data_IF_246099813546
#
_entry.id   IF_246099813546
#
_cell.length_a   1.000
_cell.length_b   1.000
_cell.length_c   1.000
_cell.angle_alpha   90.00
_cell.angle_beta   90.00
_cell.angle_gamma   90.00
#
_symmetry.space_group_name_H-M   'P 1'
#
loop_
_entity.id
_entity.type
_entity.pdbx_description
1 polymer ?
#
# COMPACT_ATOMS: atom_id res chain seq x y z
N UNK A 1 -1.49 19.97 1.47
CA UNK A 1 -2.11 18.89 0.49
C UNK A 1 -2.00 19.38 -0.41
N UNK A 2 -1.57 18.08 -1.40
CA UNK A 2 -1.35 18.10 -3.12
C UNK A 2 -2.29 18.56 -3.57
N UNK A 3 -2.55 18.92 -4.33
CA UNK A 3 -3.83 20.15 -4.92
C UNK A 3 -4.02 19.47 -6.00
N UNK A 4 -4.78 18.08 -6.45
CA UNK A 4 -4.99 17.38 -7.06
C UNK A 4 -6.19 17.80 -8.36
N UNK A 5 -6.33 17.55 -9.74
CA UNK A 5 -7.25 18.69 -10.98
C UNK A 5 -7.98 16.96 -11.24
N UNK A 6 -9.10 17.61 -11.97
CA UNK A 6 -9.95 16.75 -12.81
C UNK A 6 -9.04 16.73 -14.25
N UNK A 7 -8.80 15.30 -14.94
CA UNK A 7 -8.35 14.74 -16.53
C UNK A 7 -8.92 16.18 -17.14
N UNK A 8 -8.21 16.48 -18.07
CA UNK A 8 -8.86 17.56 -19.28
C UNK A 8 -9.38 16.24 -20.68
N UNK A 9 -9.85 17.23 -21.54
CA UNK A 9 -10.15 16.61 -22.81
C UNK A 9 -9.16 15.93 -23.08
N UNK A 10 -7.66 16.43 -23.64
CA UNK A 10 -6.84 16.02 -24.35
C UNK A 10 -5.91 15.33 -23.52
N UNK A 11 -5.74 15.09 -22.85
CA UNK A 11 -5.24 13.95 -21.09
C UNK A 11 -6.22 12.81 -21.56
N UNK A 12 -7.37 12.90 -21.29
CA UNK A 12 -7.94 11.65 -21.51
C UNK A 12 -7.90 11.15 -23.34
N UNK A 13 -7.61 11.81 -24.27
CA UNK A 13 -7.69 11.28 -25.46
C UNK A 13 -6.74 10.86 -25.68
N UNK A 14 -5.52 11.14 -25.27
CA UNK A 14 -3.67 10.45 -25.20
C UNK A 14 -3.74 9.05 -24.54
N UNK A 15 -4.16 9.18 -23.21
CA UNK A 15 -4.66 7.86 -22.25
C UNK A 15 -5.34 6.94 -23.72
N UNK A 16 -6.33 7.18 -23.71
CA UNK A 16 -7.64 6.33 -24.64
C UNK A 16 -6.22 5.70 -25.86
N UNK A 17 -5.78 6.57 -26.33
CA UNK A 17 -4.48 6.69 -27.51
C UNK A 17 -3.28 5.26 -26.97
N UNK A 18 -3.19 5.69 -25.83
CA UNK A 18 -2.00 5.16 -24.99
C UNK A 18 -2.94 3.52 -24.64
N UNK A 19 -3.93 3.07 -25.12
CA UNK A 19 -4.16 1.47 -24.67
C UNK A 19 -4.97 2.05 -23.22
N UNK A 20 -5.05 2.80 -22.40
CA UNK A 20 -5.88 3.09 -21.40
C UNK A 20 -7.31 2.50 -21.46
N UNK A 21 -8.20 2.09 -20.21
CA UNK A 21 -9.42 1.85 -20.04
C UNK A 21 -9.62 3.01 -18.70
N UNK A 22 -10.77 3.67 -18.55
CA UNK A 22 -11.46 4.00 -17.15
C UNK A 22 -12.57 3.46 -17.38
N UNK A 23 -13.46 3.03 -15.88
CA UNK A 23 -15.20 2.69 -16.17
C UNK A 23 -15.16 4.19 -16.00
N UNK A 24 -14.88 5.30 -15.34
CA UNK A 24 -15.25 6.02 -15.17
C UNK A 24 -14.47 7.36 -15.51
N UNK A 25 -14.05 8.62 -16.63
CA UNK A 25 -12.89 9.35 -16.90
C UNK A 25 -12.83 10.21 -15.92
N UNK A 26 -14.43 10.61 -15.35
CA UNK A 26 -14.17 11.68 -14.36
C UNK A 26 -13.49 11.59 -12.67
N UNK A 27 -13.40 10.36 -12.57
CA UNK A 27 -13.19 9.58 -11.28
C UNK A 27 -12.05 9.62 -10.93
N UNK A 28 -10.89 10.05 -12.17
CA UNK A 28 -9.34 9.92 -12.09
C UNK A 28 -9.19 11.30 -11.76
N UNK A 29 -8.45 11.65 -10.62
CA UNK A 29 -7.97 12.97 -10.23
C UNK A 29 -6.25 12.87 -10.96
N UNK A 30 -5.54 14.01 -11.35
CA UNK A 30 -4.36 13.90 -11.24
C UNK A 30 -3.20 15.28 -10.84
N UNK A 31 -2.00 15.59 -10.49
CA UNK A 31 -1.71 15.95 -9.79
C UNK A 31 -1.59 17.29 -10.91
N UNK A 32 -0.85 18.99 -10.02
CA UNK A 32 -1.55 19.78 -11.31
C UNK A 32 -0.30 19.93 -12.80
N UNK A 33 0.88 19.05 -12.14
CA UNK A 33 2.00 19.11 -13.86
C UNK A 33 1.95 17.73 -14.23
N UNK A 34 0.80 16.76 -13.74
CA UNK A 34 0.61 15.48 -14.65
C UNK A 34 0.75 15.51 -16.20
N UNK A 35 1.50 14.67 -16.49
CA UNK A 35 1.32 14.42 -18.25
C UNK A 35 1.05 12.68 -18.38
N UNK A 36 0.27 12.54 -18.99
CA UNK A 36 0.12 11.43 -19.69
C UNK A 36 1.15 10.69 -20.25
N UNK A 37 1.73 11.02 -20.54
CA UNK A 37 3.37 10.34 -21.25
C UNK A 37 3.94 9.06 -21.04
N UNK A 38 3.70 8.68 -19.49
CA UNK A 38 4.33 7.15 -19.42
C UNK A 38 2.90 6.67 -18.75
N UNK A 39 2.01 6.51 -19.22
CA UNK A 39 1.32 5.72 -18.76
C UNK A 39 0.13 4.97 -19.49
N UNK A 40 0.32 3.61 -19.99
CA UNK A 40 0.34 2.61 -21.15
C UNK A 40 -0.53 1.83 -20.72
N UNK A 41 -1.31 1.17 -21.51
CA UNK A 41 -2.49 -0.04 -21.23
C UNK A 41 -2.89 0.16 -19.92
N UNK A 42 -3.20 0.97 -18.92
CA UNK A 42 -3.71 0.64 -17.46
C UNK A 42 -5.01 1.21 -17.61
N UNK A 43 -5.34 0.21 -16.78
CA UNK A 43 -7.17 0.36 -16.49
C UNK A 43 -7.04 0.80 -15.17
N UNK A 44 -8.60 2.16 -15.35
CA UNK A 44 -8.64 2.96 -13.86
C UNK A 44 -10.40 1.89 -13.42
N UNK A 45 -10.50 1.84 -12.29
CA UNK A 45 -11.75 1.63 -11.53
C UNK A 45 -11.92 1.99 -10.26
N UNK A 46 -13.30 2.68 -10.31
CA UNK A 46 -13.33 3.69 -9.18
C UNK A 46 -12.49 4.82 -8.73
N UNK A 47 -12.42 5.90 -7.63
CA UNK A 47 -11.53 6.30 -7.05
C UNK A 47 -10.31 6.33 -7.35
N UNK A 48 -9.54 6.95 -8.88
CA UNK A 48 -7.95 7.13 -8.77
C UNK A 48 -7.23 8.17 -8.49
N UNK A 49 -6.20 8.57 -8.21
CA UNK A 49 -5.26 9.08 -8.22
C UNK A 49 -3.79 9.32 -8.24
N UNK A 50 -3.45 10.33 -9.41
CA UNK A 50 -1.98 10.31 -10.04
C UNK A 50 -1.12 11.11 -9.76
N UNK A 51 0.20 10.90 -9.36
CA UNK A 51 1.44 12.04 -8.81
C UNK A 51 1.82 12.48 -10.14
N UNK A 52 2.77 12.66 -10.36
CA UNK A 52 3.57 13.43 -11.48
C UNK A 52 4.77 12.16 -11.42
N UNK A 53 4.71 11.78 -13.17
CA UNK A 53 5.70 10.33 -13.03
C UNK A 53 7.09 11.15 -13.91
N UNK A 54 7.81 11.48 -13.03
CA UNK A 54 9.57 12.12 -13.19
C UNK A 54 10.34 11.06 -12.84
N UNK A 55 11.47 11.28 -13.79
CA UNK A 55 12.43 10.25 -13.17
C UNK A 55 12.75 8.43 -14.16
N UNK A 56 13.87 8.39 -13.51
CA UNK A 56 14.46 6.90 -13.64
C UNK A 56 14.70 6.26 -12.65
N UNK A 57 14.61 4.91 -12.56
CA UNK A 57 14.76 3.69 -11.93
C UNK A 57 16.09 2.77 -12.56
N UNK A 58 16.95 2.64 -11.74
CA UNK A 58 18.24 1.72 -12.02
C UNK A 58 18.27 0.39 -11.63
N UNK A 59 18.28 -0.50 -12.52
CA UNK A 59 18.48 -1.64 -11.96
C UNK A 59 19.30 -2.69 -12.64
N UNK A 60 18.64 -3.77 -12.10
CA UNK A 60 20.47 -4.45 -11.78
C UNK A 60 21.11 -4.93 -13.33
N UNK A 61 22.38 -4.71 -13.38
CA UNK A 61 23.09 -4.61 -15.17
C UNK A 61 22.80 -3.08 -15.97
N UNK A 62 22.64 -2.02 -15.20
CA UNK A 62 22.43 -0.75 -15.36
C UNK A 62 21.58 -0.07 -16.42
N UNK A 63 20.18 -1.40 -16.45
CA UNK A 63 19.27 -0.79 -17.20
C UNK A 63 18.32 0.20 -16.26
N UNK A 64 18.11 1.46 -17.13
CA UNK A 64 17.14 2.66 -16.69
C UNK A 64 15.57 2.16 -17.01
N UNK A 65 14.64 2.54 -16.84
CA UNK A 65 13.32 2.52 -16.30
C UNK A 65 12.55 3.75 -16.03
N UNK A 66 12.15 4.35 -16.93
CA UNK A 66 11.30 5.75 -16.59
C UNK A 66 10.67 5.48 -15.99
N UNK A 67 9.96 6.25 -14.56
CA UNK A 67 8.29 6.36 -13.86
C UNK A 67 7.15 6.52 -14.47
N UNK A 68 6.31 5.57 -13.96
CA UNK A 68 4.99 5.66 -15.11
C UNK A 68 3.76 4.03 -14.52
N UNK A 69 3.17 4.18 -15.69
CA UNK A 69 2.19 2.98 -15.23
C UNK A 69 2.43 2.23 -16.22
N UNK A 70 2.62 0.93 -16.14
CA UNK A 70 2.75 0.10 -17.57
C UNK A 70 1.74 -1.29 -17.41
N UNK A 71 0.89 -1.64 -18.31
CA UNK A 71 0.25 -2.74 -17.86
C UNK A 71 -0.63 -3.06 -16.54
N UNK A 72 -0.97 -2.41 -16.32
CA UNK A 72 -1.25 -2.41 -14.65
C UNK A 72 -3.08 -2.13 -14.83
N UNK A 73 -3.64 -2.46 -13.67
CA UNK A 73 -5.33 -2.47 -13.45
C UNK A 73 -5.84 -1.76 -11.80
N UNK A 74 -5.91 -0.77 -11.90
CA UNK A 74 -6.04 0.36 -10.72
C UNK A 74 -7.29 0.42 -10.09
N UNK A 75 -7.79 0.07 -8.83
CA UNK A 75 -9.18 0.48 -8.14
C UNK A 75 -9.39 0.84 -6.88
N UNK A 76 -9.49 2.41 -7.00
CA UNK A 76 -9.61 2.86 -5.80
C UNK A 76 -7.64 3.33 -5.40
N UNK A 77 -7.15 3.45 -6.08
CA UNK A 77 -5.78 3.62 -5.82
C UNK A 77 -5.22 5.18 -5.59
N UNK A 78 -4.46 5.66 -4.65
CA UNK A 78 -3.54 6.82 -5.07
C UNK A 78 -2.35 6.57 -5.36
N UNK A 79 -1.38 6.85 -6.31
CA UNK A 79 -0.05 6.43 -6.57
C UNK A 79 0.82 8.24 -6.44
N UNK A 80 1.60 8.20 -5.73
CA UNK A 80 2.16 9.42 -5.57
C UNK A 80 3.39 9.59 -6.55
N UNK A 81 4.31 10.64 -6.62
CA UNK A 81 5.17 11.35 -7.47
C UNK A 81 6.02 9.97 -7.66
N UNK A 82 6.88 10.02 -8.88
CA UNK A 82 7.85 9.53 -9.41
C UNK A 82 8.12 8.24 -9.29
N UNK A 83 6.81 7.22 -8.98
CA UNK A 83 6.47 5.82 -8.87
C UNK A 83 6.85 5.27 -10.53
N UNK A 84 6.84 3.79 -10.26
CA UNK A 84 7.05 3.41 -11.92
C UNK A 84 6.42 1.91 -11.04
N UNK A 85 5.14 1.47 -11.92
CA UNK A 85 4.20 0.53 -11.66
C UNK A 85 3.99 -0.13 -12.79
N UNK A 86 4.80 -1.10 -13.23
CA UNK A 86 4.56 -2.44 -14.13
C UNK A 86 4.26 -3.56 -14.30
N UNK A 87 3.76 -4.64 -14.67
CA UNK A 87 3.05 -6.06 -15.21
C UNK A 87 2.10 -6.54 -13.58
N UNK A 88 1.31 -5.82 -13.13
CA UNK A 88 0.37 -6.17 -11.98
C UNK A 88 -0.36 -6.77 -12.58
N UNK A 89 -0.52 -8.29 -12.54
CA UNK A 89 -1.08 -9.21 -13.66
C UNK A 89 -2.33 -9.55 -13.28
N UNK A 90 -3.20 -8.84 -12.47
CA UNK A 90 -4.34 -8.44 -11.53
C UNK A 90 -4.90 -7.42 -11.48
N UNK A 91 -4.57 -6.90 -10.40
CA UNK A 91 -4.86 -5.60 -9.75
C UNK A 91 -4.58 -5.26 -8.22
N UNK A 92 -4.10 -4.06 -8.37
CA UNK A 92 -4.18 -3.35 -7.00
C UNK A 92 -5.23 -2.51 -6.79
N UNK A 93 -5.83 -2.38 -5.49
CA UNK A 93 -6.81 -2.50 -4.92
C UNK A 93 -7.13 -1.46 -2.99
N UNK A 94 -7.43 -0.57 -3.58
CA UNK A 94 -7.54 0.14 -2.09
C UNK A 94 -6.47 0.42 -1.53
N UNK A 95 -5.26 1.16 -2.14
CA UNK A 95 -4.26 1.65 -1.77
C UNK A 95 -3.87 2.99 -1.39
N UNK A 96 -2.61 3.85 -0.55
CA UNK A 96 -2.25 4.97 -1.08
C UNK A 96 -0.95 4.64 -1.00
N UNK A 97 -0.27 4.82 -2.22
CA UNK A 97 1.19 4.09 -3.00
C UNK A 97 1.74 5.53 -2.61
N UNK A 98 2.74 5.87 -1.99
CA UNK A 98 4.01 7.19 -1.68
C UNK A 98 4.80 7.54 -2.88
N UNK A 99 5.55 8.00 -2.63
CA UNK A 99 6.44 8.24 -3.55
C UNK A 99 7.01 7.38 -4.03
N UNK A 100 7.86 7.97 -5.43
CA UNK A 100 8.81 7.07 -5.70
C UNK A 100 9.31 5.39 -5.06
N UNK A 101 7.53 5.03 -5.31
CA UNK A 101 7.72 3.45 -5.33
C UNK A 101 7.78 2.40 -6.73
N UNK A 102 8.95 1.52 -6.76
CA UNK A 102 8.71 0.81 -7.68
C UNK A 102 8.25 -0.73 -7.47
N UNK A 103 7.02 -1.34 -8.38
CA UNK A 103 6.06 -2.11 -7.99
C UNK A 103 6.03 -2.81 -9.71
N UNK A 104 6.78 -3.99 -9.65
CA UNK A 104 7.05 -4.63 -11.36
C UNK A 104 6.55 -6.32 -10.87
N UNK A 105 5.89 -6.80 -11.63
CA UNK A 105 5.33 -8.35 -11.44
C UNK A 105 4.71 -8.73 -10.45
N UNK A 106 3.86 -7.96 -9.93
CA UNK A 106 2.90 -8.56 -8.92
C UNK A 106 1.47 -8.69 -9.37
N UNK A 107 1.01 -10.14 -8.36
CA UNK A 107 -0.08 -10.41 -8.84
C UNK A 107 -1.85 -10.11 -7.99
N UNK A 108 -1.51 -9.75 -6.91
CA UNK A 108 -2.31 -8.86 -6.39
C UNK A 108 -2.38 -8.28 -5.30
N UNK A 109 -2.26 -7.02 -5.18
CA UNK A 109 -2.11 -6.25 -4.08
C UNK A 109 -2.96 -5.38 -3.87
N UNK A 110 -4.36 -6.02 -2.39
CA UNK A 110 -5.07 -5.55 -2.07
C UNK A 110 -5.66 -5.59 -0.70
N UNK A 111 -6.21 -3.91 0.20
CA UNK A 111 -7.11 -4.27 1.18
C UNK A 111 -8.24 -4.81 0.42
N UNK A 112 -8.88 -5.95 1.67
CA UNK A 112 -10.19 -6.23 1.54
C UNK A 112 -10.92 -6.04 2.78
N UNK A 113 -11.83 -5.07 2.66
CA UNK A 113 -12.95 -4.72 3.79
C UNK A 113 -11.96 -3.87 4.85
N UNK A 114 -12.22 -3.57 6.25
CA UNK A 114 -12.12 -2.98 6.91
C UNK A 114 -10.91 -4.09 7.81
N UNK A 115 -9.31 -3.48 7.71
CA UNK A 115 -8.67 -4.30 8.02
C UNK A 115 -7.66 -3.51 9.34
N UNK A 116 -7.02 -4.46 10.46
CA UNK A 116 -6.23 -3.84 11.51
C UNK A 116 -4.60 -4.00 11.09
N UNK A 117 -4.78 -4.03 9.92
CA UNK A 117 -3.47 -4.50 9.31
C UNK A 117 -2.52 -5.36 10.47
N UNK A 118 -2.90 -6.19 11.09
CA UNK A 118 -2.16 -7.53 11.88
C UNK A 118 -2.20 -7.09 13.11
N UNK A 119 -2.61 -5.71 13.87
CA UNK A 119 -2.69 -5.00 15.08
C UNK A 119 -3.70 -5.53 15.75
N UNK A 120 -3.27 -6.10 17.46
CA UNK A 120 -4.49 -6.71 17.78
C UNK A 120 -4.54 -8.07 17.93
N UNK A 121 -4.11 -8.62 16.83
CA UNK A 121 -3.73 -10.38 16.29
C UNK A 121 -3.13 -11.03 17.67
N UNK A 122 -3.84 -11.78 18.85
CA UNK A 122 -2.79 -12.58 19.22
C UNK A 122 -2.40 -13.39 19.07
N UNK A 123 -0.54 -13.68 19.03
CA UNK A 123 0.16 -14.71 18.94
C UNK A 123 0.81 -15.44 20.02
N UNK A 124 1.02 -16.98 19.93
CA UNK A 124 0.89 -17.87 21.00
C UNK A 124 3.00 -18.11 20.76
N UNK A 125 3.57 -17.20 22.01
CA UNK A 125 4.94 -17.45 21.68
C UNK A 125 6.10 -18.24 22.36
N UNK A 126 5.80 -18.59 23.08
CA UNK A 126 5.95 -19.16 24.94
C UNK A 126 5.52 -20.70 24.90
N UNK A 127 3.85 -20.81 24.37
CA UNK A 127 3.77 -22.21 25.08
C UNK A 127 2.34 -22.60 24.42
N UNK A 128 2.87 -23.55 23.81
CA UNK A 128 1.99 -24.79 23.00
C UNK A 128 0.57 -25.05 24.06
N UNK A 129 0.59 -24.69 24.94
CA UNK A 129 -0.77 -24.59 25.99
C UNK A 129 -1.95 -23.54 25.71
N UNK A 130 -1.01 -22.64 25.46
CA UNK A 130 -1.72 -21.26 25.38
C UNK A 130 -1.57 -20.51 26.85
N UNK A 131 -2.28 -19.16 26.40
CA UNK A 131 -1.84 -18.42 28.16
C UNK A 131 -0.89 -17.32 28.19
N UNK A 132 -0.12 -17.28 27.68
CA UNK A 132 1.18 -16.49 27.08
C UNK A 132 1.16 -15.69 25.62
N UNK A 133 -0.23 -15.46 25.25
CA UNK A 133 0.16 -14.59 24.19
C UNK A 133 0.06 -13.39 23.91
N UNK A 134 1.10 -12.26 22.87
CA UNK A 134 1.52 -11.83 22.69
C UNK A 134 0.61 -11.14 22.03
N UNK A 135 -0.31 -9.64 22.11
CA UNK A 135 -1.24 -8.66 21.27
C UNK A 135 -0.37 -8.14 20.16
N UNK A 136 -0.18 -8.57 19.10
CA UNK A 136 0.79 -7.88 18.15
C UNK A 136 0.24 -6.10 17.99
N UNK A 137 1.18 -6.00 17.57
CA UNK A 137 0.74 -4.25 17.00
C UNK A 137 2.45 -3.91 16.38
N UNK A 138 2.11 -2.95 15.34
CA UNK A 138 3.47 -2.33 14.32
C UNK A 138 4.06 -1.39 15.54
N UNK A 139 3.99 -1.16 16.59
CA UNK A 139 4.49 -0.57 17.61
C UNK A 139 5.34 -1.48 18.50
N UNK A 140 5.41 -2.74 18.33
CA UNK A 140 5.45 -4.01 19.55
C UNK A 140 6.85 -3.73 19.74
N UNK A 141 7.41 -3.67 20.82
CA UNK A 141 8.90 -3.52 21.32
C UNK A 141 9.02 -5.23 21.85
N UNK A 142 10.35 -5.92 22.39
CA UNK A 142 10.42 -6.49 23.02
C UNK A 142 10.70 -6.82 24.15
N UNK A 143 10.42 -5.37 25.02
CA UNK A 143 10.53 -5.09 26.52
C UNK A 143 8.24 -5.43 26.40
N UNK A 144 7.60 -4.68 25.75
CA UNK A 144 6.18 -5.26 25.81
C UNK A 144 5.71 -6.26 25.45
N UNK A 145 6.76 -7.28 24.77
CA UNK A 145 6.45 -8.58 23.94
C UNK A 145 6.77 -9.56 25.58
N UNK A 146 7.89 -8.99 26.33
CA UNK A 146 8.52 -9.58 27.68
C UNK A 146 7.28 -9.75 28.60
N UNK A 147 6.80 -8.72 29.05
CA UNK A 147 6.48 -8.29 29.93
C UNK A 147 4.59 -8.98 29.89
N UNK A 148 4.07 -8.85 28.46
CA UNK A 148 3.24 -9.59 28.53
C UNK A 148 3.11 -11.36 28.06
N UNK A 149 3.85 -11.96 27.86
CA UNK A 149 4.00 -13.03 28.03
C UNK A 149 4.78 -13.62 29.32
N UNK A 150 5.49 -12.83 30.05
CA UNK A 150 5.91 -13.19 31.31
C UNK A 150 5.42 -13.09 32.82
N UNK A 151 4.84 -11.39 32.60
CA UNK A 151 4.08 -10.85 33.58
C UNK A 151 2.80 -11.76 33.72
N UNK A 152 2.41 -13.13 34.62
CA UNK A 152 1.20 -13.39 34.01
C UNK A 152 0.50 -13.59 35.46
N UNK A 153 1.59 -12.99 36.44
CA UNK A 153 1.24 -12.93 38.18
C UNK A 153 0.59 -11.48 38.31
N UNK A 154 0.65 -10.38 37.30
CA UNK A 154 0.12 -8.86 37.63
C UNK A 154 -0.86 -8.93 36.31
N UNK A 155 -2.08 -9.37 36.67
CA UNK A 155 -3.20 -9.60 35.87
C UNK A 155 -3.98 -8.21 35.39
N UNK A 156 -3.71 -7.76 36.06
CA UNK A 156 -4.30 -6.24 36.05
C UNK A 156 -3.43 -5.14 34.83
N UNK A 157 -1.85 -5.54 34.83
CA UNK A 157 -1.28 -5.36 33.94
C UNK A 157 -1.79 -5.41 32.29
N UNK A 158 -1.65 -6.34 32.63
CA UNK A 158 -1.98 -7.40 31.35
C UNK A 158 -3.44 -7.18 30.52
N UNK A 159 -4.28 -7.13 31.41
CA UNK A 159 -5.44 -6.54 30.81
C UNK A 159 -5.64 -5.16 30.52
N UNK A 160 -4.37 -3.77 31.32
CA UNK A 160 -4.73 -2.87 30.86
C UNK A 160 -3.96 -2.65 29.45
N UNK A 161 -3.08 -3.13 29.01
CA UNK A 161 -2.10 -3.07 27.88
C UNK A 161 -2.63 -4.23 27.06
N UNK A 162 -3.65 -5.04 26.84
CA UNK A 162 -4.40 -5.63 26.25
C UNK A 162 -5.61 -3.94 25.56
N UNK A 163 -6.19 -3.59 26.34
CA UNK A 163 -6.40 -2.91 26.22
C UNK A 163 -6.91 -1.30 25.32
N UNK A 164 -5.34 -0.50 25.74
CA UNK A 164 -4.54 -0.13 24.91
C UNK A 164 -4.20 -0.50 23.83
N UNK A 165 -3.68 -1.69 23.23
CA UNK A 165 -3.56 -2.43 22.02
C UNK A 165 -4.58 -2.50 21.39
N UNK A 166 -5.35 -2.56 21.95
CA UNK A 166 -7.36 -2.78 21.18
C UNK A 166 -7.31 -1.59 20.73
N UNK A 167 -7.67 -0.50 21.98
CA UNK A 167 -8.02 0.61 20.99
C UNK A 167 -6.96 1.09 19.53
N UNK A 168 -5.87 0.94 19.87
CA UNK A 168 -4.70 1.31 19.13
C UNK A 168 -4.75 0.77 17.73
N UNK A 169 -5.39 -0.44 17.43
CA UNK A 169 -5.57 -1.40 16.77
C UNK A 169 -7.23 -0.64 15.85
N UNK A 170 -8.05 -0.59 16.77
CA UNK A 170 -9.68 0.15 16.38
C UNK A 170 -8.83 1.40 15.45
N UNK A 171 -8.08 2.43 15.91
CA UNK A 171 -7.74 3.55 15.93
C UNK A 171 -7.09 3.50 14.46
N UNK A 172 -6.34 2.38 14.12
CA UNK A 172 -5.75 1.99 12.66
C UNK A 172 -6.38 1.40 11.99
N UNK A 173 -7.31 1.06 12.49
CA UNK A 173 -8.12 0.14 11.26
C UNK A 173 -8.97 1.16 10.51
N UNK A 174 -8.38 0.42 9.04
CA UNK A 174 -8.86 1.32 7.55
C UNK A 174 -8.85 0.27 6.35
N UNK A 175 -10.19 0.64 5.44
CA UNK A 175 -10.49 -0.15 4.46
C UNK A 175 -9.42 -0.10 3.11
N UNK A 176 -8.61 1.38 3.28
CA UNK A 176 -7.40 1.61 2.88
C UNK A 176 -6.18 1.62 2.95
N UNK A 177 -5.28 0.57 2.62
CA UNK A 177 -3.57 0.38 3.14
C UNK A 177 -2.46 1.72 2.76
N UNK A 178 -1.71 1.36 2.91
CA UNK A 178 -0.71 2.38 3.00
C UNK A 178 0.46 1.75 2.35
N UNK A 179 1.13 2.27 1.43
CA UNK A 179 2.32 1.83 1.09
C UNK A 179 3.04 3.25 1.23
N UNK A 180 4.46 2.93 2.06
CA UNK A 180 5.43 4.48 2.14
C UNK A 180 6.24 5.08 0.90
N UNK A 181 7.39 5.59 1.10
CA UNK A 181 7.70 6.06 0.13
C UNK A 181 9.02 5.20 -0.21
N UNK A 182 9.89 4.98 -1.29
CA UNK A 182 10.74 5.01 -1.83
C UNK A 182 10.57 2.78 -1.42
N UNK A 183 9.60 2.45 -1.42
CA UNK A 183 9.31 1.27 -1.66
C UNK A 183 9.64 -0.31 -2.48
N UNK A 184 9.96 -1.08 -2.57
CA UNK A 184 10.47 -1.98 -3.99
C UNK A 184 9.43 -3.17 -3.48
N UNK A 185 8.55 -3.69 -4.85
CA UNK A 185 7.82 -4.66 -4.66
C UNK A 185 8.00 -5.33 -6.04
N UNK A 186 8.83 -6.54 -6.04
CA UNK A 186 8.84 -7.08 -7.17
C UNK A 186 9.13 -8.44 -6.91
N UNK A 187 8.74 -9.44 -7.90
CA UNK A 187 8.03 -10.67 -8.29
C UNK A 187 7.03 -11.48 -7.32
N UNK A 188 5.88 -10.55 -6.84
CA UNK A 188 5.16 -11.02 -5.51
C UNK A 188 3.80 -11.80 -6.03
N UNK A 189 3.43 -12.58 -5.46
CA UNK A 189 2.19 -12.82 -5.65
C UNK A 189 1.09 -12.15 -4.95
N UNK A 190 0.35 -12.83 -3.89
CA UNK A 190 -0.43 -12.42 -3.34
C UNK A 190 -0.44 -11.12 -1.81
N UNK A 191 -0.51 -10.49 -2.03
CA UNK A 191 -0.33 -9.09 -0.99
C UNK A 191 -1.89 -9.00 -0.37
N UNK A 192 -2.00 -8.98 0.81
CA UNK A 192 -3.46 -8.69 1.39
C UNK A 192 -3.43 -8.07 2.39
N UNK A 193 -3.83 -7.28 2.90
CA UNK A 193 -4.06 -6.50 4.25
C UNK A 193 -2.78 -5.87 4.99
N UNK A 194 -1.90 -5.11 4.55
CA UNK A 194 -0.72 -5.25 4.90
C UNK A 194 -0.62 -3.51 4.57
N UNK A 195 0.10 -3.04 5.72
CA UNK A 195 0.75 -1.65 5.43
C UNK A 195 2.02 -2.06 5.44
N UNK A 196 2.96 -1.01 4.68
CA UNK A 196 4.20 -1.28 4.00
C UNK A 196 4.81 -0.10 4.22
N UNK A 197 5.76 0.54 5.31
CA UNK A 197 6.72 1.25 5.89
C UNK A 197 7.69 1.57 4.68
N UNK A 198 8.37 2.89 4.72
CA UNK A 198 9.35 3.54 3.60
C UNK A 198 10.38 2.71 3.48
N UNK A 199 11.26 2.46 2.60
CA UNK A 199 12.56 1.84 2.12
C UNK A 199 12.28 0.70 2.10
N UNK A 200 10.94 0.01 1.95
CA UNK A 200 10.65 -1.47 2.53
C UNK A 200 10.99 -2.09 0.98
N UNK A 201 11.73 -3.35 0.91
CA UNK A 201 11.64 -4.29 -0.12
C UNK A 201 11.05 -5.39 0.10
N UNK A 202 10.13 -6.23 -0.95
CA UNK A 202 9.85 -7.31 -0.92
C UNK A 202 9.45 -7.87 -2.17
#
# INVERSE_FOLDING_TARGET
>A
MEEYRKLNESEVQQLKEQGCIAECWTDIEVAQDFTPEYVFYTRFYGKVRLGVFEGEFELAGGMKKHAGLYHTTLHNVTVGDGCCIENVKNYIANYHIGNHCFIENVDILLVDGRSTFGNGVEVSVLNETGGREVMMHDRLSAHQAYIMSLYRHRPVLIERMRAIIGKYAEENASDMGTIGDHVTIVDSGYIKNVKIGDYCKI
#
